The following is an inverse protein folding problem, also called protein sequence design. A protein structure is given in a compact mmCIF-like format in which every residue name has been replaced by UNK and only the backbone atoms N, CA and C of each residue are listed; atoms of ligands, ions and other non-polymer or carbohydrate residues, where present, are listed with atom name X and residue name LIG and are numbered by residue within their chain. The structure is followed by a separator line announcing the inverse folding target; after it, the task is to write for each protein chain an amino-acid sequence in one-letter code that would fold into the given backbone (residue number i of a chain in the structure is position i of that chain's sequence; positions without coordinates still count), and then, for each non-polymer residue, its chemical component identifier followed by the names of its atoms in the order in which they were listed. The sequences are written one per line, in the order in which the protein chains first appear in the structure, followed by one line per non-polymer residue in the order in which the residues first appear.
data_IF_512405702696
#
_entry.id   IF_512405702696
#
_cell.length_a   1.000
_cell.length_b   1.000
_cell.length_c   1.000
_cell.angle_alpha   90.00
_cell.angle_beta   90.00
_cell.angle_gamma   90.00
#
_symmetry.space_group_name_H-M   'P 1'
#
loop_
_entity.id
_entity.type
_entity.pdbx_description
1 polymer ?
#
# COMPACT_ATOMS: atom_id res chain seq x y z
N UNK A 1 0.26 20.51 -11.20
CA UNK A 1 0.25 19.83 -10.55
C UNK A 1 -0.25 18.52 -10.10
N UNK A 2 -1.74 18.28 -10.32
CA UNK A 2 -2.18 16.76 -10.34
C UNK A 2 -2.17 16.33 -11.71
N UNK A 3 -2.09 16.66 -12.69
CA UNK A 3 -1.84 15.96 -13.59
C UNK A 3 0.20 15.35 -13.93
N UNK A 4 0.27 16.03 -12.71
CA UNK A 4 1.94 15.31 -13.37
C UNK A 4 1.92 14.32 -12.68
N UNK A 5 1.86 14.23 -11.06
CA UNK A 5 1.76 13.22 -10.29
C UNK A 5 0.53 12.27 -10.90
N UNK A 6 0.13 12.29 -11.21
CA UNK A 6 -1.19 11.52 -12.15
C UNK A 6 -0.45 10.15 -13.23
N UNK A 7 0.31 11.20 -13.83
CA UNK A 7 1.30 10.70 -14.70
C UNK A 7 2.08 9.56 -14.05
N UNK A 8 3.03 9.77 -13.52
CA UNK A 8 3.65 9.43 -12.46
C UNK A 8 3.41 7.74 -11.86
N UNK A 9 1.82 7.96 -11.50
CA UNK A 9 1.05 7.18 -11.03
C UNK A 9 1.22 6.07 -12.46
N UNK A 10 0.79 6.19 -13.35
CA UNK A 10 0.74 5.42 -14.74
C UNK A 10 1.60 5.15 -15.24
N UNK A 11 2.91 5.48 -15.28
CA UNK A 11 4.36 5.61 -15.07
C UNK A 11 4.59 4.16 -14.21
N UNK A 12 4.29 4.70 -12.66
CA UNK A 12 4.69 3.30 -11.89
C UNK A 12 3.88 1.96 -12.27
N UNK A 13 2.19 2.33 -12.55
CA UNK A 13 2.09 0.84 -12.63
C UNK A 13 2.12 0.40 -13.56
N UNK A 14 2.57 1.08 -15.04
CA UNK A 14 3.05 0.35 -16.24
C UNK A 14 4.88 0.07 -16.19
N UNK A 15 5.35 -0.03 -15.10
CA UNK A 15 6.63 -0.53 -14.69
C UNK A 15 6.68 -2.16 -14.71
N UNK A 16 7.81 -2.96 -15.61
CA UNK A 16 8.00 -4.33 -15.22
C UNK A 16 9.06 -4.33 -14.00
N UNK A 17 9.61 -3.18 -13.48
CA UNK A 17 10.37 -3.40 -11.96
C UNK A 17 9.60 -2.52 -10.72
N UNK A 18 8.30 -2.43 -11.04
CA UNK A 18 7.63 -2.01 -9.88
C UNK A 18 7.50 -2.54 -8.43
N UNK A 19 7.77 -1.46 -7.56
CA UNK A 19 7.48 -1.62 -6.55
C UNK A 19 6.60 -1.31 -5.65
N UNK A 20 6.60 -1.68 -4.38
CA UNK A 20 5.21 -1.05 -3.37
C UNK A 20 5.43 0.55 -3.57
N UNK A 21 5.10 1.65 -4.08
CA UNK A 21 4.82 2.91 -3.88
C UNK A 21 4.54 3.42 -2.90
N UNK A 22 5.27 3.85 -2.17
CA UNK A 22 5.16 5.30 -0.88
C UNK A 22 4.78 6.80 -1.20
N UNK A 23 3.56 7.23 -0.45
CA UNK A 23 3.49 8.68 -1.23
C UNK A 23 3.37 8.98 0.20
N UNK A 24 4.28 10.09 0.37
CA UNK A 24 4.52 10.26 1.83
C UNK A 24 4.19 11.95 1.29
N UNK A 25 3.78 12.64 2.93
CA UNK A 25 3.39 14.50 2.67
C UNK A 25 3.02 14.41 4.00
N UNK A 26 2.49 16.02 4.21
CA UNK A 26 1.75 16.24 5.27
C UNK A 26 0.43 16.26 5.19
N UNK A 27 -0.49 15.82 6.39
CA UNK A 27 -1.49 15.31 6.59
C UNK A 27 -2.55 16.56 5.81
N UNK A 28 -3.78 16.39 5.45
CA UNK A 28 -4.37 17.20 4.81
C UNK A 28 -4.09 17.54 3.32
N UNK A 29 -2.77 17.24 2.77
CA UNK A 29 -2.71 17.96 1.32
C UNK A 29 -3.16 17.03 0.24
N UNK A 30 -4.51 15.76 0.58
CA UNK A 30 -5.26 15.32 -0.67
C UNK A 30 -4.53 13.96 -1.11
N UNK A 31 -3.32 13.18 -0.49
CA UNK A 31 -2.88 12.05 -0.86
C UNK A 31 -3.95 10.66 -1.27
N UNK A 32 -4.65 10.80 0.13
CA UNK A 32 -5.69 9.54 -0.14
C UNK A 32 -6.75 10.03 -1.19
N UNK A 33 -6.67 11.20 -1.19
CA UNK A 33 -7.78 11.59 -2.33
C UNK A 33 -7.13 11.22 -4.11
N UNK A 34 -5.62 11.80 -3.88
CA UNK A 34 -5.25 11.42 -5.38
C UNK A 34 -5.27 9.45 -5.89
N UNK A 35 -4.87 9.13 -4.69
CA UNK A 35 -4.90 7.47 -5.24
C UNK A 35 -5.89 6.78 -4.94
N UNK A 36 -6.77 7.23 -4.17
CA UNK A 36 -8.30 6.86 -4.34
C UNK A 36 -8.88 7.08 -5.83
N UNK A 37 -8.29 7.74 -6.47
CA UNK A 37 -8.68 8.52 -7.28
C UNK A 37 -8.02 8.04 -9.11
N UNK A 38 -6.83 7.58 -8.58
CA UNK A 38 -6.26 6.84 -9.48
C UNK A 38 -6.42 5.26 -9.32
N UNK A 39 -6.74 4.80 -8.02
CA UNK A 39 -7.31 3.09 -7.72
C UNK A 39 -8.99 3.15 -8.53
N UNK A 40 -9.91 4.32 -8.87
CA UNK A 40 -11.42 4.29 -9.20
C UNK A 40 -10.87 4.38 -10.85
N UNK A 41 -9.29 5.00 -11.54
CA UNK A 41 -9.60 5.73 -12.74
C UNK A 41 -8.62 4.31 -13.48
N UNK A 42 -7.83 4.05 -12.80
CA UNK A 42 -6.81 3.22 -13.26
C UNK A 42 -7.01 1.74 -13.08
N UNK A 43 -8.06 1.04 -12.06
CA UNK A 43 -8.05 -0.76 -11.49
C UNK A 43 -9.11 -0.60 -11.61
N UNK A 44 -9.59 -1.95 -11.85
CA UNK A 44 -11.15 -2.55 -12.17
C UNK A 44 -11.72 -2.82 -10.30
N UNK A 45 -10.64 -2.97 -9.51
CA UNK A 45 -10.71 -2.69 -8.04
C UNK A 45 -10.01 -1.72 -6.97
N UNK A 46 -10.31 -1.22 -6.40
CA UNK A 46 -9.79 -0.63 -5.30
C UNK A 46 -9.52 -0.93 -3.81
N UNK A 47 -8.93 -2.15 -3.38
CA UNK A 47 -9.05 -2.69 -2.39
C UNK A 47 -8.25 -1.03 -1.09
N UNK A 48 -8.76 -0.72 -0.77
CA UNK A 48 -8.52 0.54 0.08
C UNK A 48 -8.71 0.06 1.95
N UNK A 49 -7.46 0.31 2.79
CA UNK A 49 -7.67 -0.48 4.11
C UNK A 49 -7.09 1.14 4.65
N UNK A 50 -7.63 1.28 5.64
CA UNK A 50 -7.14 2.37 6.39
C UNK A 50 -6.73 2.02 8.47
N UNK A 51 -5.45 2.04 8.37
CA UNK A 51 -4.73 1.04 9.98
C UNK A 51 -5.45 2.10 10.79
N UNK A 52 -5.99 3.01 10.70
CA UNK A 52 -6.52 4.40 12.04
C UNK A 52 -8.09 3.50 11.96
N UNK A 53 -8.63 3.70 10.77
CA UNK A 53 -10.07 3.74 11.05
C UNK A 53 -10.51 2.29 11.12
N UNK A 54 -10.08 1.04 10.33
CA UNK A 54 -10.60 -0.36 10.73
C UNK A 54 -10.10 -1.09 11.85
N UNK A 55 -10.64 -1.15 12.97
CA UNK A 55 -10.03 -1.87 14.05
C UNK A 55 -9.54 -3.71 13.48
N UNK A 56 -8.64 -4.44 13.47
CA UNK A 56 -8.70 -5.69 13.13
C UNK A 56 -7.82 -5.74 12.48
N UNK A 57 -7.72 -4.37 11.54
CA UNK A 57 -6.51 -4.85 10.14
C UNK A 57 -5.12 -5.00 10.55
N UNK A 58 -4.88 -4.31 11.29
CA UNK A 58 -3.14 -4.56 11.57
C UNK A 58 -3.14 -5.79 12.54
N UNK A 59 -4.20 -7.00 12.84
CA UNK A 59 -3.97 -8.21 13.41
C UNK A 59 -3.83 -9.12 12.45
N UNK A 60 -4.04 -8.99 11.43
CA UNK A 60 -3.25 -9.57 10.04
C UNK A 60 -1.94 -9.98 9.90
N UNK A 61 -1.68 -8.49 10.13
CA UNK A 61 0.23 -8.27 9.54
C UNK A 61 0.40 -9.10 10.71
N UNK A 62 0.04 -9.09 12.08
CA UNK A 62 0.47 -9.59 13.49
C UNK A 62 0.51 -11.09 13.47
N UNK A 63 -0.26 -11.61 12.26
CA UNK A 63 -0.61 -13.41 12.71
C UNK A 63 0.29 -13.90 11.77
N UNK A 64 0.74 -13.16 10.57
CA UNK A 64 1.67 -13.52 9.96
C UNK A 64 1.80 -12.41 8.30
N UNK A 65 3.27 -12.84 7.88
CA UNK A 65 3.92 -12.00 7.12
C UNK A 65 4.12 -12.39 5.95
N UNK A 66 3.73 -14.17 5.85
CA UNK A 66 3.38 -14.67 4.18
C UNK A 66 2.69 -13.73 3.60
N UNK A 67 2.81 -13.52 2.44
CA UNK A 67 2.11 -12.64 1.26
C UNK A 67 0.90 -13.35 1.16
N UNK A 68 1.22 -14.53 1.02
CA UNK A 68 -0.21 -15.47 0.18
C UNK A 68 -1.34 -15.63 1.39
N UNK A 69 -0.42 -15.09 2.54
CA UNK A 69 -1.85 -15.35 3.78
C UNK A 69 -2.30 -14.12 4.02
N UNK A 70 -1.38 -12.69 3.95
CA UNK A 70 -1.83 -11.61 3.64
C UNK A 70 -2.96 -11.11 2.77
N UNK A 71 -2.26 -11.70 1.46
CA UNK A 71 -3.47 -11.71 0.16
C UNK A 71 -4.73 -12.37 0.72
N UNK A 72 -5.12 -12.77 1.56
CA UNK A 72 -6.41 -14.00 1.57
C UNK A 72 -6.72 -13.59 2.43
N UNK A 73 -6.15 -12.80 3.81
CA UNK A 73 -7.07 -12.29 4.83
C UNK A 73 -7.68 -11.09 3.96
N UNK A 74 -6.51 -10.14 3.90
CA UNK A 74 -6.92 -9.10 3.17
C UNK A 74 -8.60 -9.01 1.83
N UNK A 75 -8.29 -10.12 1.57
CA UNK A 75 -9.48 -10.36 0.34
C UNK A 75 -10.91 -10.52 1.13
N UNK A 76 -10.66 -11.40 2.21
CA UNK A 76 -11.54 -11.79 3.13
C UNK A 76 -12.00 -10.12 4.19
N UNK A 77 -10.97 -9.59 4.34
CA UNK A 77 -11.30 -8.16 5.10
C UNK A 77 -12.23 -7.32 4.06
N UNK A 78 -11.87 -7.41 3.04
CA UNK A 78 -12.54 -6.59 1.96
C UNK A 78 -14.00 -6.70 1.30
N UNK A 79 -13.87 -8.15 1.69
CA UNK A 79 -15.03 -8.82 1.04
C UNK A 79 -15.02 -9.36 -0.71
N UNK A 80 -14.15 -8.81 -1.35
CA UNK A 80 -13.58 -9.34 -2.56
C UNK A 80 -12.47 -10.02 -3.02
N UNK A 81 -12.16 -10.90 -3.90
CA UNK A 81 -10.92 -10.97 -4.44
C UNK A 81 -10.13 -10.22 -4.88
N UNK A 82 -8.92 -10.12 -4.32
CA UNK A 82 -7.98 -9.38 -4.63
C UNK A 82 -7.24 -9.66 -5.97
N UNK A 83 -7.30 -9.52 -7.15
CA UNK A 83 -6.79 -10.41 -8.09
C UNK A 83 -5.50 -9.55 -8.46
N UNK A 84 -4.12 -10.04 -8.67
CA UNK A 84 -2.93 -9.32 -9.87
C UNK A 84 -3.37 -8.28 -10.71
N UNK A 85 -2.74 -7.33 -10.84
CA UNK A 85 -3.01 -6.38 -11.99
C UNK A 85 -4.13 -5.45 -12.23
N UNK A 86 -5.14 -6.40 -11.90
CA UNK A 86 -6.86 -5.80 -11.76
C UNK A 86 -7.05 -4.88 -10.25
N UNK A 87 -6.39 -5.35 -8.98
CA UNK A 87 -6.93 -4.87 -8.26
C UNK A 87 -5.68 -3.87 -7.12
N UNK A 88 -5.74 -2.63 -7.11
CA UNK A 88 -5.27 -1.64 -6.38
C UNK A 88 -5.02 -2.19 -5.15
N UNK A 89 -4.00 -2.28 -4.27
CA UNK A 89 -4.31 -2.27 -2.73
C UNK A 89 -3.61 -1.34 -2.04
N UNK A 90 -4.61 -0.27 -1.77
CA UNK A 90 -4.05 0.93 -0.98
C UNK A 90 -4.13 0.56 0.48
N UNK A 91 -3.07 0.62 1.27
CA UNK A 91 -2.47 0.86 2.54
C UNK A 91 -2.65 2.43 2.94
N UNK A 92 -3.82 2.70 3.43
CA UNK A 92 -3.83 4.45 4.18
C UNK A 92 -3.17 4.07 5.49
N UNK A 93 -2.70 5.64 5.69
CA UNK A 93 -2.18 5.82 7.23
C UNK A 93 -1.72 4.54 7.61
N UNK A 94 -0.42 4.14 7.04
CA UNK A 94 -0.11 2.76 7.03
C UNK A 94 0.91 2.48 7.97
N UNK A 95 1.51 4.00 8.88
CA UNK A 95 2.29 4.16 9.82
C UNK A 95 1.74 3.37 11.08
N UNK A 96 0.63 3.86 11.18
CA UNK A 96 -0.24 2.50 12.54
C UNK A 96 -0.10 1.29 12.83
N UNK A 97 0.37 0.91 11.36
CA UNK A 97 0.93 -0.74 11.62
C UNK A 97 2.34 -0.88 11.06
N UNK A 98 3.09 -0.92 12.01
CA UNK A 98 4.98 -0.95 11.61
C UNK A 98 4.89 -2.19 11.49
N UNK A 99 4.36 -3.53 11.38
CA UNK A 99 4.20 -4.45 10.23
C UNK A 99 4.00 -4.60 8.80
N UNK A 100 2.95 -3.87 8.53
CA UNK A 100 2.06 -3.52 7.45
C UNK A 100 3.04 -2.86 6.91
N UNK A 101 4.43 -1.57 7.24
CA UNK A 101 5.44 -1.07 6.76
C UNK A 101 5.71 -2.63 6.14
N UNK A 102 6.65 -3.19 7.16
CA UNK A 102 7.81 -4.12 6.53
C UNK A 102 7.02 -5.43 5.90
N UNK A 103 5.55 -5.50 5.52
CA UNK A 103 5.30 -6.25 4.72
C UNK A 103 5.71 -5.97 3.65
N UNK A 104 5.59 -4.74 3.28
CA UNK A 104 5.78 -3.65 1.74
C UNK A 104 7.48 -4.86 0.99
N UNK A 105 8.03 -4.93 1.68
CA UNK A 105 8.73 -5.55 1.11
C UNK A 105 8.95 -6.70 0.74
N UNK A 106 8.22 -7.88 1.27
CA UNK A 106 7.49 -9.31 0.95
C UNK A 106 6.86 -8.97 -0.42
N UNK A 107 5.63 -7.95 -0.32
CA UNK A 107 5.00 -7.87 -1.41
C UNK A 107 6.03 -7.70 -2.81
N UNK A 108 6.94 -6.48 -2.61
CA UNK A 108 8.07 -6.34 -3.54
C UNK A 108 9.02 -7.48 -4.00
N UNK A 109 8.99 -8.75 -2.76
CA UNK A 109 9.70 -10.16 -3.00
C UNK A 109 9.07 -11.27 -3.91
N UNK A 110 8.18 -11.28 -3.31
CA UNK A 110 7.15 -12.87 -3.37
C UNK A 110 6.08 -12.24 -3.83
N UNK A 111 5.24 -10.95 -4.38
CA UNK A 111 4.30 -10.81 -4.85
C UNK A 111 4.42 -9.44 -5.74
N UNK A 112 5.13 -9.45 -6.81
CA UNK A 112 5.42 -8.01 -7.53
C UNK A 112 4.09 -7.71 -8.18
N UNK A 113 3.25 -8.39 -8.89
CA UNK A 113 2.53 -8.84 -9.78
C UNK A 113 0.55 -7.72 -9.29
N UNK A 114 1.12 -8.14 -7.76
CA UNK A 114 -0.28 -7.10 -6.98
C UNK A 114 0.60 -5.75 -6.59
N UNK A 115 -0.26 -4.74 -7.00
CA UNK A 115 0.12 -3.40 -7.01
C UNK A 115 0.11 -3.08 -5.86
N UNK A 116 0.63 -2.69 -5.01
CA UNK A 116 0.48 -2.06 -3.68
C UNK A 116 0.87 -0.80 -3.78
N UNK A 117 0.23 0.22 -3.43
CA UNK A 117 0.08 1.53 -2.96
C UNK A 117 0.12 2.14 -1.10
N UNK A 118 1.01 2.96 -1.06
CA UNK A 118 0.82 3.09 0.89
C UNK A 118 1.27 4.72 0.88
N UNK A 119 -0.21 5.01 1.93
CA UNK A 119 0.20 6.55 2.34
C UNK A 119 0.34 6.44 3.72
N UNK A 120 0.83 7.74 4.38
CA UNK A 120 1.45 8.40 5.51
C UNK A 120 2.04 9.43 5.40
N UNK A 121 1.55 10.38 6.58
CA UNK A 121 2.15 11.13 6.86
C UNK A 121 3.70 11.24 7.62
N UNK A 122 4.34 10.81 8.48
CA UNK A 122 4.94 10.45 8.99
C UNK A 122 5.87 9.00 9.14
N UNK A 123 6.06 8.61 8.11
CA UNK A 123 6.72 7.48 7.47
C UNK A 123 7.90 7.92 7.94
N UNK A 124 9.05 8.79 7.61
CA UNK A 124 10.25 9.25 8.33
C UNK A 124 10.74 9.28 9.13
N UNK A 125 9.60 9.62 10.77
CA UNK A 125 9.96 9.78 11.94
C UNK A 125 9.43 8.67 12.11
N UNK A 126 8.55 8.21 12.00
CA UNK A 126 7.81 6.83 12.89
C UNK A 126 8.12 5.38 12.84
N UNK A 127 9.54 5.30 12.07
CA UNK A 127 10.02 3.90 12.23
C UNK A 127 11.06 3.95 13.21
N UNK A 128 10.61 3.73 14.24
CA UNK A 128 11.33 3.18 15.48
C UNK A 128 11.98 2.12 15.76
N UNK A 129 13.22 2.06 16.60
CA UNK A 129 14.05 1.26 16.69
C UNK A 129 13.82 -0.54 16.73
N UNK A 130 12.42 -1.01 16.75
CA UNK A 130 12.45 -2.37 16.70
C UNK A 130 11.13 -3.01 15.07
N UNK A 131 11.09 -2.20 14.24
CA UNK A 131 11.00 -2.25 12.70
C UNK A 131 12.04 -1.45 11.25
N UNK A 132 11.89 -2.67 10.99
CA UNK A 132 12.67 -2.75 9.17
C UNK A 132 11.73 -1.68 8.51
N UNK A 133 12.29 -0.72 8.01
CA UNK A 133 11.84 -0.15 6.87
C UNK A 133 12.38 -0.50 5.55
N UNK A 134 11.69 -0.91 4.67
CA UNK A 134 11.71 -1.68 3.18
C UNK A 134 12.59 -0.87 2.57
N UNK A 135 13.68 -0.17 3.27
CA UNK A 135 14.66 0.35 2.34
C UNK A 135 15.02 -0.58 1.09
N UNK A 136 15.06 0.61 -0.05
CA UNK A 136 15.16 -0.20 -1.44
C UNK A 136 13.93 -1.10 -2.51
N UNK A 137 13.03 -1.90 -1.55
CA UNK A 137 12.36 -2.28 -1.92
C UNK A 137 10.98 -1.60 -2.14
N UNK A 138 11.00 -0.33 -2.12
CA UNK A 138 10.02 0.60 -2.56
C UNK A 138 10.23 1.61 -2.89
N UNK A 139 9.06 2.29 -3.86
CA UNK A 139 9.07 3.74 -4.68
C UNK A 139 8.70 4.64 -3.61
N UNK A 140 9.21 5.82 -4.19
CA UNK A 140 8.51 7.13 -3.17
C UNK A 140 7.84 7.99 -4.78
#
# INVERSE_FOLDING_TARGET
MKRHLYKELIAWKKSTRRKPLIVQGARQVGKTFLLKEFGRLAYANLAYFNFEQEPGLEQIFNQSMNVSFLISNLSAFYGKKITPEDTLIFFDEIQASPKAVTSLKYFCEDAKDFHVVAAGSLLGVSVTRNTSFPVGKVNF
#
